data_IF_015013067272
#
_entry.id   IF_015013067272
#
_cell.length_a   1.000
_cell.length_b   1.000
_cell.length_c   1.000
_cell.angle_alpha   90.00
_cell.angle_beta   90.00
_cell.angle_gamma   90.00
#
_symmetry.space_group_name_H-M   'P 1'
#
loop_
_entity.id
_entity.type
_entity.pdbx_description
1 polymer ?
#
# COMPACT_ATOMS: atom_id res chain seq x y z
N UNK A 1 -5.06 -11.10 -53.17
CA UNK A 1 -6.73 -10.66 -51.93
C UNK A 1 -7.22 -11.46 -50.72
N UNK A 2 -7.37 -12.57 -51.02
CA UNK A 2 -7.64 -13.37 -50.10
C UNK A 2 -6.70 -13.67 -49.02
N UNK A 3 -5.66 -14.00 -48.91
CA UNK A 3 -4.48 -14.36 -47.63
C UNK A 3 -4.30 -12.75 -46.63
N UNK A 4 -4.11 -11.81 -47.16
CA UNK A 4 -4.30 -10.91 -46.67
C UNK A 4 -5.48 -10.41 -45.55
N UNK A 5 -6.62 -10.46 -45.92
CA UNK A 5 -7.53 -10.24 -45.51
C UNK A 5 -7.60 -11.69 -44.00
N UNK A 6 -7.31 -12.73 -44.25
CA UNK A 6 -7.15 -14.12 -43.59
C UNK A 6 -6.18 -13.41 -42.06
N UNK A 7 -5.40 -12.95 -42.61
CA UNK A 7 -3.71 -12.28 -41.69
C UNK A 7 -3.99 -11.34 -40.87
N UNK A 8 -4.95 -10.38 -41.50
CA UNK A 8 -5.63 -9.16 -41.01
C UNK A 8 -6.55 -9.20 -40.29
N UNK A 9 -7.80 -10.37 -40.23
CA UNK A 9 -8.47 -10.63 -39.13
C UNK A 9 -8.08 -11.43 -37.72
N UNK A 10 -6.86 -12.32 -38.19
CA UNK A 10 -6.34 -13.13 -37.06
C UNK A 10 -5.30 -12.44 -35.76
N UNK A 11 -4.89 -11.57 -36.87
CA UNK A 11 -3.95 -10.04 -36.15
C UNK A 11 -5.28 -9.05 -35.19
N UNK A 12 -6.22 -8.86 -35.67
CA UNK A 12 -7.46 -8.24 -34.90
C UNK A 12 -8.11 -8.70 -33.48
N UNK A 13 -8.24 -9.82 -34.12
CA UNK A 13 -8.80 -10.49 -33.28
C UNK A 13 -8.08 -11.15 -31.82
N UNK A 14 -6.53 -11.17 -32.28
CA UNK A 14 -5.50 -11.36 -31.04
C UNK A 14 -5.21 -10.05 -30.44
N UNK A 15 -5.14 -8.69 -31.18
CA UNK A 15 -5.39 -7.48 -30.30
C UNK A 15 -6.58 -7.13 -29.52
N UNK A 16 -7.89 -7.80 -29.92
CA UNK A 16 -9.34 -7.28 -29.43
C UNK A 16 -8.93 -9.08 -27.90
N UNK A 17 -9.07 -9.69 -27.76
CA UNK A 17 -8.29 -10.74 -26.78
C UNK A 17 -7.48 -9.95 -25.73
N UNK A 18 -6.33 -9.44 -26.48
CA UNK A 18 -5.47 -8.44 -25.61
C UNK A 18 -5.66 -7.17 -24.54
N UNK A 19 -6.20 -6.78 -25.47
CA UNK A 19 -7.36 -5.55 -24.70
C UNK A 19 -8.41 -6.11 -23.50
N UNK A 20 -9.12 -6.85 -23.91
CA UNK A 20 -9.72 -7.42 -23.19
C UNK A 20 -9.21 -7.95 -21.90
N UNK A 21 -8.12 -8.93 -22.18
CA UNK A 21 -7.65 -9.71 -21.00
C UNK A 21 -6.84 -8.40 -19.84
N UNK A 22 -6.50 -7.52 -20.47
CA UNK A 22 -5.43 -6.28 -19.70
C UNK A 22 -6.95 -5.73 -18.80
N UNK A 23 -8.14 -5.39 -19.63
CA UNK A 23 -9.49 -4.51 -18.56
C UNK A 23 -9.35 -5.53 -17.54
N UNK A 24 -9.92 -6.50 -17.68
CA UNK A 24 -10.30 -7.98 -16.62
C UNK A 24 -8.93 -7.61 -15.21
N UNK A 25 -7.61 -7.91 -16.06
CA UNK A 25 -6.68 -7.58 -15.11
C UNK A 25 -6.68 -6.61 -14.00
N UNK A 26 -6.58 -5.31 -15.05
CA UNK A 26 -6.96 -4.10 -14.14
C UNK A 26 -8.53 -4.21 -13.34
N UNK A 27 -8.84 -4.55 -13.45
CA UNK A 27 -10.76 -4.69 -12.58
C UNK A 27 -10.15 -5.32 -11.69
N UNK A 28 -9.60 -6.51 -12.14
CA UNK A 28 -9.24 -7.29 -10.94
C UNK A 28 -8.35 -7.07 -9.91
N UNK A 29 -7.41 -6.04 -10.01
CA UNK A 29 -6.42 -5.98 -8.55
C UNK A 29 -6.87 -4.35 -8.67
N UNK A 30 -7.74 -3.56 -8.94
CA UNK A 30 -8.29 -3.13 -8.27
C UNK A 30 -9.70 -3.08 -7.55
N UNK A 31 -10.17 -4.13 -7.67
CA UNK A 31 -11.41 -4.88 -6.86
C UNK A 31 -10.12 -5.41 -5.53
N UNK A 32 -9.25 -6.00 -5.79
CA UNK A 32 -8.49 -6.72 -4.09
C UNK A 32 -7.90 -5.02 -3.60
N UNK A 33 -7.08 -4.20 -4.70
CA UNK A 33 -7.31 -2.95 -3.75
C UNK A 33 -8.50 -2.41 -2.74
N UNK A 34 -9.33 -2.85 -3.47
CA UNK A 34 -10.39 -2.40 -2.97
C UNK A 34 -11.18 -2.91 -1.50
N UNK A 35 -10.63 -4.27 -1.73
CA UNK A 35 -10.84 -5.32 -0.61
C UNK A 35 -9.46 -4.85 0.96
N UNK A 36 -8.57 -4.70 0.30
CA UNK A 36 -7.37 -4.88 1.28
C UNK A 36 -7.33 -3.24 2.08
N UNK A 37 -7.99 -2.02 1.15
CA UNK A 37 -7.80 -0.71 1.27
C UNK A 37 -9.12 -0.96 2.93
N UNK A 38 -10.49 -1.24 2.33
CA UNK A 38 -11.36 -1.64 2.86
C UNK A 38 -11.26 -2.33 4.33
N UNK A 39 -10.43 -3.62 4.32
CA UNK A 39 -9.49 -3.82 5.80
C UNK A 39 -9.21 -3.43 6.24
N UNK A 40 -7.46 -2.69 5.74
CA UNK A 40 -7.04 -1.81 6.49
C UNK A 40 -7.36 -0.07 6.72
N UNK A 41 -8.74 0.03 6.55
CA UNK A 41 -8.68 1.56 6.82
C UNK A 41 -9.74 1.43 8.71
N UNK A 42 -9.64 0.03 8.54
CA UNK A 42 -11.10 -0.68 10.19
C UNK A 42 -9.79 0.35 11.44
N UNK A 43 -9.08 -0.36 11.37
CA UNK A 43 -8.39 0.26 12.35
C UNK A 43 -7.56 1.80 12.62
N UNK A 44 -7.81 2.57 11.90
CA UNK A 44 -7.37 4.05 11.39
C UNK A 44 -9.12 4.22 12.36
N UNK A 45 -9.98 3.89 11.53
CA UNK A 45 -11.06 3.99 12.20
C UNK A 45 -11.94 4.39 13.16
N UNK A 46 -11.87 3.22 13.74
CA UNK A 46 -11.56 2.69 15.31
C UNK A 46 -10.16 3.86 16.03
N UNK A 47 -9.67 3.83 16.03
CA UNK A 47 -8.40 4.80 16.75
C UNK A 47 -8.99 6.23 16.72
N UNK A 48 -9.80 6.26 15.54
CA UNK A 48 -10.34 8.20 15.59
C UNK A 48 -11.81 8.36 15.35
N UNK A 49 -12.41 7.52 15.98
CA UNK A 49 -13.87 8.08 15.74
C UNK A 49 -14.61 7.05 16.67
N UNK A 50 -14.19 5.80 17.39
CA UNK A 50 -14.50 4.71 18.08
C UNK A 50 -14.26 5.29 19.60
N UNK A 51 -15.17 5.52 20.86
CA UNK A 51 -15.25 6.13 22.26
C UNK A 51 -14.19 5.20 22.67
N UNK A 52 -13.53 5.61 23.59
CA UNK A 52 -12.54 5.40 24.53
C UNK A 52 -12.64 3.85 25.29
N UNK A 53 -13.82 4.09 25.91
CA UNK A 53 -14.76 2.81 26.40
C UNK A 53 -14.81 1.49 25.65
N UNK A 54 -14.81 1.63 24.65
CA UNK A 54 -14.84 0.80 23.59
C UNK A 54 -13.85 0.34 23.31
N UNK A 55 -13.03 1.00 23.12
CA UNK A 55 -11.38 1.05 22.31
C UNK A 55 -10.66 0.63 23.66
N UNK A 56 -10.65 0.49 24.67
CA UNK A 56 -9.77 0.30 25.85
C UNK A 56 -11.12 -1.44 26.76
N UNK A 57 -12.26 -1.54 26.57
CA UNK A 57 -12.83 -2.22 26.77
C UNK A 57 -12.69 -3.85 27.16
N UNK A 58 -11.27 -4.03 25.92
CA UNK A 58 -10.47 -5.23 26.33
C UNK A 58 -9.39 -5.38 27.46
N UNK A 59 -8.82 -4.08 27.42
CA UNK A 59 -7.64 -3.76 28.49
C UNK A 59 -8.56 -3.90 29.64
N UNK A 60 -9.61 -3.54 29.96
CA UNK A 60 -10.17 -3.27 31.26
C UNK A 60 -10.43 -4.59 31.32
N UNK A 61 -10.96 -5.28 30.87
CA UNK A 61 -11.51 -6.66 31.03
C UNK A 61 -10.20 -7.65 31.40
N UNK A 62 -9.03 -7.38 31.00
CA UNK A 62 -7.79 -8.15 31.29
C UNK A 62 -6.91 -7.65 32.27
N UNK A 63 -7.48 -6.34 32.89
CA UNK A 63 -7.04 -5.94 33.88
C UNK A 63 -8.19 -6.33 35.10
N UNK A 64 -9.23 -6.45 34.90
CA UNK A 64 -9.97 -6.46 36.22
C UNK A 64 -10.50 -8.08 36.44
N UNK A 65 -9.67 -9.19 35.40
CA UNK A 65 -8.92 -10.95 35.90
C UNK A 65 -8.21 -10.67 36.70
N UNK A 66 -7.29 -9.28 37.02
CA UNK A 66 -5.80 -9.38 37.61
C UNK A 66 -5.90 -8.80 38.53
N UNK A 67 -6.85 -7.77 38.91
CA UNK A 67 -7.00 -7.04 39.67
C UNK A 67 -8.01 -6.14 40.42
N UNK A 68 -8.40 -5.92 41.37
CA UNK A 68 -9.66 -5.16 41.79
C UNK A 68 -10.63 -4.46 40.65
N UNK A 69 -11.66 -4.74 40.63
CA UNK A 69 -12.53 -4.00 39.43
C UNK A 69 -12.37 -2.29 39.19
N UNK A 70 -11.53 -2.08 38.03
CA UNK A 70 -11.29 -0.81 37.54
C UNK A 70 -12.09 0.15 37.55
N UNK A 71 -12.28 1.13 37.83
CA UNK A 71 -13.45 2.55 37.86
C UNK A 71 -13.11 3.68 37.33
N UNK A 72 -12.18 3.46 35.55
CA UNK A 72 -11.81 4.40 35.28
C UNK A 72 -13.17 5.09 34.03
N UNK A 73 -12.73 6.79 34.73
CA UNK A 73 -13.63 7.62 33.69
C UNK A 73 -13.27 7.77 32.38
N UNK A 74 -13.26 7.68 31.22
CA UNK A 74 -12.97 7.82 30.03
C UNK A 74 -13.47 8.60 29.57
N UNK A 75 -14.19 9.66 29.55
CA UNK A 75 -15.09 10.66 29.44
C UNK A 75 -14.14 12.17 29.23
N UNK A 76 -13.90 11.86 30.52
CA UNK A 76 -13.13 13.21 31.22
C UNK A 76 -11.92 13.79 29.91
N UNK A 77 -11.29 15.42 30.02
CA UNK A 77 -10.51 15.58 29.42
C UNK A 77 -9.02 15.15 29.65
N UNK A 78 -8.37 14.56 30.11
CA UNK A 78 -7.35 14.11 31.02
C UNK A 78 -7.23 12.73 30.21
N UNK A 79 -8.21 11.90 30.34
CA UNK A 79 -7.83 10.37 29.16
C UNK A 79 -7.90 10.88 27.51
N UNK A 80 -8.67 11.64 27.22
CA UNK A 80 -8.95 12.16 26.07
C UNK A 80 -7.69 12.75 25.12
N UNK A 81 -7.37 13.60 26.21
CA UNK A 81 -5.87 14.10 25.81
C UNK A 81 -4.21 13.42 25.49
N UNK A 82 -4.67 12.27 26.73
CA UNK A 82 -3.54 11.19 27.18
C UNK A 82 -3.99 10.43 26.19
N UNK A 83 -4.80 9.99 25.30
CA UNK A 83 -5.32 9.06 24.36
C UNK A 83 -4.68 9.31 23.30
N UNK A 84 -5.08 10.96 22.78
CA UNK A 84 -4.50 11.49 21.29
C UNK A 84 -3.49 11.65 21.05
N UNK A 85 -2.85 11.61 22.39
CA UNK A 85 -1.23 11.82 22.63
C UNK A 85 -0.24 10.42 22.26
N UNK A 86 -0.71 9.32 23.03
CA UNK A 86 -0.40 8.09 23.00
C UNK A 86 -0.51 7.57 21.16
N UNK A 87 -1.73 7.91 20.65
CA UNK A 87 -2.11 7.58 19.58
C UNK A 87 -1.45 8.01 18.63
N UNK A 88 -0.98 9.59 18.86
CA UNK A 88 -0.26 10.19 17.96
C UNK A 88 -0.76 10.91 16.38
N UNK A 89 0.10 11.11 15.71
CA UNK A 89 -0.53 11.50 14.12
C UNK A 89 -1.28 10.22 13.25
N UNK A 90 -0.16 9.18 13.68
CA UNK A 90 0.00 7.85 12.13
C UNK A 90 -1.14 7.50 11.86
N UNK A 91 -2.30 7.11 12.95
CA UNK A 91 -3.36 6.59 12.27
C UNK A 91 -4.57 7.65 11.36
N UNK A 92 -4.30 9.10 11.64
CA UNK A 92 -4.55 10.49 11.05
C UNK A 92 -4.20 10.20 9.54
N UNK A 93 -2.79 9.94 9.04
CA UNK A 93 -1.92 9.75 7.97
C UNK A 93 -2.68 8.34 7.29
N UNK A 94 -2.10 7.49 7.74
CA UNK A 94 -2.82 6.09 7.57
C UNK A 94 -4.61 6.42 7.36
N UNK A 95 -5.23 6.97 7.84
CA UNK A 95 -6.70 6.92 6.98
C UNK A 95 -7.11 7.66 5.96
N UNK A 96 -6.27 8.85 5.99
CA UNK A 96 -6.48 9.78 4.96
C UNK A 96 -5.96 9.30 3.45
N UNK A 97 -4.48 8.63 3.65
CA UNK A 97 -3.92 7.94 2.68
C UNK A 97 -4.89 6.55 1.71
N UNK A 98 -5.16 5.74 2.88
CA UNK A 98 -6.05 4.31 2.31
C UNK A 98 -7.43 5.18 2.14
N UNK A 99 -8.21 6.29 2.48
CA UNK A 99 -9.07 6.95 2.03
C UNK A 99 -9.28 7.36 0.51
N UNK A 100 -8.10 8.34 -0.25
CA UNK A 100 -8.21 8.52 -1.14
C UNK A 100 -7.63 7.76 -2.26
N UNK A 101 -6.72 6.08 -1.71
CA UNK A 101 -6.57 5.01 -2.43
C UNK A 101 -8.00 4.65 -2.61
N UNK A 102 -8.51 4.43 -1.80
CA UNK A 102 -10.40 3.75 -2.01
C UNK A 102 -11.13 4.69 -3.10
N UNK A 103 -10.98 5.52 -3.18
CA UNK A 103 -11.65 6.71 -3.75
C UNK A 103 -11.05 7.05 -5.10
N UNK A 104 -9.85 6.64 -5.42
CA UNK A 104 -9.09 6.25 -6.51
C UNK A 104 -9.72 5.07 -7.20
N UNK A 105 -9.60 3.56 -6.54
CA UNK A 105 -9.51 2.58 -7.28
C UNK A 105 -11.12 2.63 -7.51
N UNK A 106 -11.80 2.88 -6.66
CA UNK A 106 -13.49 3.44 -7.10
C UNK A 106 -13.94 4.24 -8.17
N UNK A 107 -13.32 4.97 -8.69
CA UNK A 107 -13.21 5.65 -9.38
C UNK A 107 -12.64 5.04 -10.90
N UNK A 108 -11.40 4.48 -10.94
CA UNK A 108 -10.89 3.63 -11.57
C UNK A 108 -12.24 2.51 -12.41
N UNK A 109 -12.51 1.57 -11.02
CA UNK A 109 -13.76 1.14 -11.95
C UNK A 109 -15.04 1.78 -12.51
N UNK A 110 -15.52 2.77 -12.04
CA UNK A 110 -16.49 3.53 -12.69
C UNK A 110 -15.98 3.74 -14.44
N UNK A 111 -14.72 4.07 -14.30
CA UNK A 111 -14.00 4.39 -15.81
C UNK A 111 -14.12 3.50 -16.62
N UNK A 112 -13.85 2.15 -16.06
CA UNK A 112 -13.66 1.06 -16.84
C UNK A 112 -15.12 0.33 -17.18
N UNK A 113 -16.44 0.30 -15.83
CA UNK A 113 -17.46 0.21 -16.15
C UNK A 113 -18.24 1.24 -17.31
N UNK A 114 -18.06 2.89 -17.09
CA UNK A 114 -18.78 3.54 -18.16
C UNK A 114 -17.85 3.54 -19.53
N UNK A 115 -16.76 2.93 -19.64
CA UNK A 115 -15.74 3.39 -20.60
C UNK A 115 -15.68 4.82 -20.84
N UNK A 116 -15.11 5.40 -19.99
CA UNK A 116 -14.98 6.94 -19.64
C UNK A 116 -13.37 7.33 -20.14
N UNK A 117 -13.03 7.53 -21.41
CA UNK A 117 -11.14 7.68 -21.16
C UNK A 117 -11.20 8.51 -20.35
N UNK A 118 -11.52 9.73 -20.96
CA UNK A 118 -11.06 10.68 -20.18
C UNK A 118 -11.11 10.69 -18.87
N UNK A 119 -11.54 10.08 -18.10
CA UNK A 119 -12.00 9.66 -16.52
C UNK A 119 -10.62 8.78 -16.22
N UNK A 120 -10.88 7.93 -17.06
CA UNK A 120 -9.80 7.21 -16.69
C UNK A 120 -8.01 7.99 -16.78
N UNK A 121 -8.08 8.63 -17.72
CA UNK A 121 -6.67 9.25 -17.88
C UNK A 121 -6.79 10.18 -16.73
N UNK A 122 -7.35 10.49 -16.13
CA UNK A 122 -7.63 11.61 -14.83
C UNK A 122 -7.49 10.46 -13.90
N UNK A 123 -7.96 9.73 -13.46
CA UNK A 123 -7.26 8.63 -12.48
C UNK A 123 -6.41 8.33 -12.21
N UNK A 124 -5.63 7.89 -13.67
CA UNK A 124 -4.15 7.81 -13.74
C UNK A 124 -3.12 8.46 -13.43
N UNK A 125 -3.12 9.84 -13.81
CA UNK A 125 -2.57 11.19 -13.13
C UNK A 125 -2.79 10.75 -11.24
N UNK A 126 -3.59 10.92 -10.83
CA UNK A 126 -3.97 10.63 -9.43
C UNK A 126 -3.10 9.18 -9.14
N UNK A 127 -3.30 8.31 -9.59
CA UNK A 127 -2.54 7.10 -9.11
C UNK A 127 -1.03 7.46 -9.00
N UNK A 128 -0.66 8.39 -10.28
CA UNK A 128 0.84 8.42 -10.19
C UNK A 128 1.17 9.33 -9.22
N UNK A 129 0.87 10.07 -8.93
CA UNK A 129 0.96 10.82 -7.71
C UNK A 129 0.73 10.49 -6.06
N UNK A 130 -0.08 9.00 -6.10
CA UNK A 130 -0.16 8.47 -5.17
C UNK A 130 1.13 7.14 -5.31
N UNK A 131 1.40 6.66 -6.33
CA UNK A 131 2.49 6.04 -6.41
C UNK A 131 3.95 6.89 -6.19
N UNK A 132 4.23 8.31 -5.91
CA UNK A 132 5.23 9.31 -5.52
C UNK A 132 4.88 9.14 -4.13
N UNK A 133 3.63 9.74 -3.81
CA UNK A 133 3.37 10.05 -2.18
C UNK A 133 3.63 8.06 -1.27
N UNK A 134 3.30 7.14 -2.09
CA UNK A 134 3.92 5.50 -1.56
C UNK A 134 5.16 5.71 -1.46
N UNK A 135 6.04 6.19 -2.13
CA UNK A 135 7.24 5.89 -2.32
C UNK A 135 7.70 6.91 -1.43
N UNK A 136 7.39 8.03 -1.18
CA UNK A 136 8.08 8.93 -0.17
C UNK A 136 7.68 8.77 1.22
N UNK A 137 6.64 8.03 1.76
CA UNK A 137 6.40 7.36 2.87
C UNK A 137 7.01 6.34 3.06
N UNK A 138 7.28 5.17 1.92
CA UNK A 138 7.89 4.00 2.40
C UNK A 138 9.33 4.01 2.64
N UNK A 139 10.11 5.44 1.33
CA UNK A 139 10.95 5.92 2.17
C UNK A 139 11.80 6.56 3.30
N UNK A 140 10.55 7.22 3.91
CA UNK A 140 10.75 8.10 5.47
C UNK A 140 10.51 6.87 6.21
N UNK A 141 9.67 5.74 6.32
CA UNK A 141 9.77 4.79 7.11
C UNK A 141 10.77 3.91 7.61
N UNK A 142 11.15 3.81 6.05
CA UNK A 142 12.75 2.55 6.32
C UNK A 142 14.09 3.18 6.90
N UNK A 143 14.09 4.44 6.51
CA UNK A 143 15.00 5.45 6.83
C UNK A 143 15.04 5.79 7.94
N UNK A 144 13.80 6.28 8.70
CA UNK A 144 14.10 7.04 9.96
C UNK A 144 14.17 5.59 11.05
N UNK A 145 14.89 5.53 12.14
CA UNK A 145 15.76 5.15 12.69
C UNK A 145 14.28 4.92 13.57
N UNK A 146 13.56 3.37 13.88
CA UNK A 146 12.97 3.31 15.13
C UNK A 146 12.77 3.82 16.45
N UNK A 147 14.41 4.49 16.94
CA UNK A 147 14.06 5.31 18.16
C UNK A 147 14.23 6.40 17.82
N UNK A 148 14.07 7.15 16.58
CA UNK A 148 13.80 8.25 16.59
C UNK A 148 12.62 8.86 16.32
N UNK A 149 11.42 7.83 15.75
CA UNK A 149 10.30 7.90 15.60
C UNK A 149 9.72 7.65 16.93
N UNK A 150 9.82 6.58 17.84
CA UNK A 150 9.75 6.50 19.04
C UNK A 150 10.05 7.06 20.03
N UNK A 151 10.98 7.85 20.48
CA UNK A 151 11.46 8.90 21.13
C UNK A 151 10.32 9.78 21.58
N UNK A 152 10.25 10.58 20.79
CA UNK A 152 8.87 11.15 21.40
C UNK A 152 7.55 10.45 22.08
N UNK A 153 7.45 9.27 21.93
CA UNK A 153 6.38 8.03 22.48
C UNK A 153 7.18 7.61 23.48
N UNK A 154 8.07 7.17 23.71
CA UNK A 154 8.79 7.24 25.13
C UNK A 154 8.95 7.71 26.13
N UNK A 155 9.10 9.52 25.86
CA UNK A 155 9.44 10.55 26.63
C UNK A 155 7.83 11.00 27.03
N UNK A 156 6.58 10.93 26.24
CA UNK A 156 5.45 11.08 26.85
C UNK A 156 5.20 9.92 27.76
N UNK A 157 5.17 8.87 27.41
CA UNK A 157 4.59 7.83 28.32
C UNK A 157 5.68 7.86 29.47
N UNK A 158 7.00 7.90 29.61
CA UNK A 158 7.35 8.10 30.74
C UNK A 158 6.81 9.89 31.47
N UNK A 159 6.22 10.21 30.88
CA UNK A 159 5.74 11.27 31.76
C UNK A 159 4.30 11.45 32.28
N UNK A 160 3.77 10.05 31.50
CA UNK A 160 2.28 9.52 32.14
C UNK A 160 2.62 8.83 33.22
N UNK A 161 3.75 7.69 33.41
CA UNK A 161 4.33 6.83 34.43
C UNK A 161 4.15 7.88 36.06
N UNK A 162 4.56 8.95 35.87
CA UNK A 162 4.42 9.82 37.08
C UNK A 162 3.12 10.26 38.05
N UNK A 163 2.14 9.74 36.99
CA UNK A 163 0.78 9.74 37.11
C UNK A 163 0.40 8.18 37.44
N UNK A 164 0.55 7.26 37.60
CA UNK A 164 0.87 5.65 37.70
C UNK A 164 0.04 6.17 39.69
N UNK A 165 -0.65 5.86 39.65
CA UNK A 165 -1.86 5.64 41.04
C UNK A 165 -1.28 4.60 41.89
N UNK A 166 -1.16 2.71 41.54
CA UNK A 166 -0.89 2.25 42.19
C UNK A 166 -2.12 0.83 41.98
N UNK A 167 -1.94 -0.43 42.71
CA UNK A 167 -3.22 -1.41 42.24
C UNK A 167 -4.56 -0.99 42.24
N UNK A 168 -4.93 0.19 42.86
CA UNK A 168 -6.17 0.89 42.77
C UNK A 168 -6.45 1.13 41.31
N UNK A 169 -6.90 0.79 40.28
CA UNK A 169 -7.38 1.52 38.97
C UNK A 169 -7.87 2.25 38.16
N UNK A 170 -8.23 3.42 39.11
CA UNK A 170 -9.14 4.81 39.32
C UNK A 170 -9.06 5.62 38.19
N UNK A 171 -7.52 5.67 37.66
CA UNK A 171 -7.73 6.56 36.20
C UNK A 171 -6.87 5.89 35.26
N UNK A 172 -6.81 6.41 33.98
CA UNK A 172 -6.38 5.63 32.86
C UNK A 172 -4.69 5.79 32.85
N UNK A 173 -4.04 6.61 33.23
CA UNK A 173 -2.71 6.44 33.23
C UNK A 173 -2.17 4.93 34.18
N UNK A 174 -2.70 4.17 34.83
CA UNK A 174 -3.23 3.49 36.19
C UNK A 174 -3.18 1.93 35.26
N UNK A 175 -4.54 2.03 34.80
CA UNK A 175 -4.81 1.28 33.46
C UNK A 175 -4.47 0.64 32.66
N UNK A 176 -3.55 1.91 32.09
CA UNK A 176 -2.26 1.61 30.75
C UNK A 176 -1.29 1.01 31.12
N UNK A 177 -0.77 1.23 32.52
CA UNK A 177 0.87 0.61 33.06
C UNK A 177 0.65 -0.81 33.77
N UNK A 178 -0.70 -0.79 34.13
CA UNK A 178 -1.00 -2.21 34.46
C UNK A 178 -1.39 -3.56 33.29
N UNK A 179 -1.80 -2.75 32.48
CA UNK A 179 -2.02 -3.67 30.85
C UNK A 179 -0.95 -4.12 30.47
N UNK A 180 0.11 -3.04 30.09
CA UNK A 180 1.37 -2.90 29.76
C UNK A 180 2.65 -3.69 30.12
N UNK A 181 2.42 -3.66 31.64
CA UNK A 181 3.94 -4.74 32.09
C UNK A 181 3.20 -6.12 32.09
N UNK A 182 1.91 -6.48 32.34
CA UNK A 182 1.23 -7.66 31.84
C UNK A 182 1.36 -8.47 30.89
N UNK A 183 0.91 -7.56 29.33
CA UNK A 183 0.53 -8.02 28.63
C UNK A 183 2.09 -8.16 27.76
N UNK A 184 2.80 -7.23 27.71
CA UNK A 184 4.09 -7.38 27.49
C UNK A 184 5.37 -7.79 28.44
N UNK A 185 5.36 -8.27 29.63
CA UNK A 185 5.75 -8.84 30.17
C UNK A 185 7.49 -7.81 30.59
N UNK A 186 6.85 -6.89 31.40
CA UNK A 186 7.94 -5.44 31.12
C UNK A 186 7.55 -5.02 32.50
N UNK A 187 8.72 -3.68 32.84
CA UNK A 187 8.22 -3.21 34.19
C UNK A 187 8.63 -2.22 33.92
N UNK A 188 8.77 -1.02 34.44
CA UNK A 188 9.19 0.50 33.89
C UNK A 188 9.44 0.67 32.87
N UNK A 189 9.62 2.13 32.58
CA UNK A 189 10.43 2.13 31.23
C UNK A 189 11.76 2.21 29.98
N UNK A 190 12.59 1.65 31.59
CA UNK A 190 13.82 1.12 31.32
C UNK A 190 14.24 0.09 32.12
N UNK A 191 13.52 -0.09 32.63
CA UNK A 191 13.63 -1.47 34.09
C UNK A 191 12.56 -0.96 35.25
N UNK A 192 12.53 -2.18 36.30
CA UNK A 192 11.90 -1.94 37.09
C UNK A 192 12.53 -1.08 38.38
N UNK A 193 13.64 -0.81 38.41
CA UNK A 193 14.27 -0.14 39.42
C UNK A 193 13.78 1.56 39.43
N UNK A 194 13.16 1.87 38.37
CA UNK A 194 12.57 3.44 38.41
C UNK A 194 11.30 3.63 39.47
N UNK A 195 10.91 2.42 39.69
CA UNK A 195 9.92 2.64 41.02
C UNK A 195 10.15 2.47 42.40
N UNK A 196 11.56 2.64 42.48
CA UNK A 196 12.49 2.46 43.31
C UNK A 196 12.64 4.04 43.64
N UNK A 197 12.68 4.76 42.34
CA UNK A 197 12.96 6.12 42.38
C UNK A 197 12.02 7.03 43.33
N UNK A 198 12.25 7.90 44.46
CA UNK A 198 11.14 8.86 44.89
C UNK A 198 10.77 10.21 44.27
N UNK A 199 10.66 10.23 43.19
CA UNK A 199 10.27 11.22 42.04
C UNK A 199 8.85 10.82 41.71
N UNK A 200 8.34 9.33 41.33
CA UNK A 200 7.76 8.45 40.94
C UNK A 200 6.31 8.32 42.11
N UNK A 201 5.76 9.33 42.69
CA UNK A 201 5.01 9.06 43.72
C UNK A 201 3.68 7.95 43.30
N UNK A 202 3.69 7.10 44.07
CA UNK A 202 2.66 6.24 43.97
C UNK A 202 1.95 5.14 45.03
N UNK A 203 1.08 4.65 45.08
CA UNK A 203 0.78 3.93 46.24
C UNK A 203 1.33 2.69 46.49
N UNK A 204 2.27 2.83 47.82
CA UNK A 204 3.21 1.30 48.16
C UNK A 204 2.10 0.54 48.71
N UNK A 205 1.06 0.75 49.73
CA UNK A 205 0.41 0.24 50.84
C UNK A 205 -0.94 -0.60 50.37
N UNK A 206 -0.53 -1.28 49.85
CA UNK A 206 -2.11 -2.35 49.58
C UNK A 206 -2.28 -3.52 50.34
N UNK A 207 -3.61 -3.71 50.68
CA UNK A 207 -4.06 -4.79 51.50
C UNK A 207 -4.91 -6.01 50.68
N UNK A 208 -4.49 -7.32 51.51
CA UNK A 208 -5.09 -8.43 50.81
C UNK A 208 -5.44 -9.40 52.24
N UNK A 209 -6.36 -9.78 52.47
CA UNK A 209 -6.83 -10.27 53.72
C UNK A 209 -6.56 -9.88 54.48
N UNK A 210 -7.18 -8.67 54.93
CA UNK A 210 -7.60 -7.28 55.80
C UNK A 210 -5.93 -7.28 56.41
N UNK A 211 -4.88 -7.30 55.73
CA UNK A 211 -3.40 -7.15 56.24
C UNK A 211 -3.01 -6.10 55.26
N UNK A 212 -2.39 -4.62 55.61
CA UNK A 212 -1.73 -4.42 54.75
C UNK A 212 -0.41 -4.29 54.47
N UNK A 213 0.20 -4.72 53.41
CA UNK A 213 1.28 -4.61 53.08
C UNK A 213 2.03 -3.53 52.64
N UNK A 214 3.53 -3.57 52.78
CA UNK A 214 4.23 -2.07 51.97
C UNK A 214 4.83 -2.86 50.77
N UNK A 215 4.31 -2.13 49.55
CA UNK A 215 5.35 -3.08 48.14
C UNK A 215 6.20 -1.56 47.39
N UNK A 216 7.22 -2.39 46.81
CA UNK A 216 8.39 -2.02 46.62
C UNK A 216 8.51 -1.49 44.96
N UNK A 217 7.61 -2.24 44.15
CA UNK A 217 7.36 -2.29 42.84
C UNK A 217 5.55 -2.37 42.38
N UNK A 218 5.15 -1.80 41.44
CA UNK A 218 3.70 -2.13 41.22
C UNK A 218 3.33 -3.83 40.79
N UNK A 219 2.54 -4.31 41.41
CA UNK A 219 1.93 -5.71 41.14
C UNK A 219 1.90 -6.02 40.18
N UNK A 220 1.53 -5.18 39.38
CA UNK A 220 1.42 -5.24 37.46
C UNK A 220 3.33 -5.54 37.31
N UNK A 221 3.83 -5.70 37.81
CA UNK A 221 5.76 -5.92 37.41
C UNK A 221 5.56 -7.45 37.41
N UNK A 222 5.00 -7.71 38.06
CA UNK A 222 5.08 -9.29 38.70
C UNK A 222 4.38 -10.45 37.59
N UNK A 223 5.18 -11.42 37.43
CA UNK A 223 4.32 -12.89 37.03
C UNK A 223 3.55 -13.11 37.57
N UNK A 224 2.45 -14.43 37.36
CA UNK A 224 1.67 -14.99 37.88
C UNK A 224 0.94 -14.11 38.77
N UNK A 225 0.14 -13.36 38.27
CA UNK A 225 -1.06 -12.58 38.92
C UNK A 225 -2.11 -12.98 39.37
N UNK A 226 -2.71 -13.37 40.76
CA UNK A 226 -3.79 -13.81 41.07
C UNK A 226 -4.34 -12.49 42.40
N UNK A 227 -5.99 -12.21 42.10
CA UNK A 227 -6.60 -11.47 43.00
C UNK A 227 -6.88 -11.30 44.65
N UNK A 228 -6.19 -13.15 44.82
CA UNK A 228 -6.67 -13.23 46.27
C UNK A 228 -5.37 -13.22 47.28
N UNK A 229 -4.19 -13.16 46.21
CA UNK A 229 -2.77 -13.14 47.32
C UNK A 229 -2.02 -12.09 46.57
N UNK A 230 -1.22 -11.31 47.35
CA UNK A 230 -0.04 -10.68 47.28
C UNK A 230 1.24 -11.63 46.48
N UNK A 231 1.42 -11.04 45.21
CA UNK A 231 3.13 -11.61 45.20
C UNK A 231 4.06 -11.70 45.74
N UNK A 232 4.83 -12.19 45.70
CA UNK A 232 6.04 -12.14 46.49
C UNK A 232 6.96 -11.35 45.92
N UNK A 233 7.38 -10.96 44.59
CA UNK A 233 8.04 -10.44 43.62
C UNK A 233 7.90 -8.94 43.97
N UNK A 234 6.59 -8.45 44.49
CA UNK A 234 6.17 -7.07 45.11
C UNK A 234 7.00 -6.58 45.46
N UNK A 235 7.05 -7.31 46.76
CA UNK A 235 8.50 -6.81 47.76
C UNK A 235 10.12 -7.48 47.57
N UNK A 236 10.05 -7.36 46.31
CA UNK A 236 11.46 -7.83 45.48
C UNK A 236 12.07 -8.78 47.09
N UNK A 237 11.14 -10.10 46.84
CA UNK A 237 11.95 -10.90 47.66
C UNK A 237 12.85 -12.29 46.78
N UNK A 238 13.97 -12.29 47.03
CA UNK A 238 14.86 -12.57 45.77
C UNK A 238 14.44 -14.29 45.68
N UNK A 239 13.97 -14.71 45.70
CA UNK A 239 13.12 -16.48 44.97
C UNK A 239 11.86 -15.98 44.21
N UNK A 240 11.16 -14.69 43.77
CA UNK A 240 10.42 -14.25 42.48
C UNK A 240 10.77 -13.25 42.02
N UNK A 241 11.72 -13.21 40.90
CA UNK A 241 12.01 -12.11 40.01
C UNK A 241 11.12 -11.05 39.59
N UNK A 242 10.90 -9.92 39.54
CA UNK A 242 10.01 -8.82 38.93
C UNK A 242 10.19 -9.41 37.01
N UNK A 243 9.30 -8.86 36.35
CA UNK A 243 9.57 -8.48 34.57
C UNK A 243 11.08 -7.48 34.80
N UNK A 244 12.30 -7.66 34.61
CA UNK A 244 14.00 -7.23 34.27
C UNK A 244 13.67 -6.39 33.55
N UNK A 245 12.46 -6.59 31.82
CA UNK A 245 13.04 -5.63 30.72
C UNK A 245 12.33 -4.71 31.29
N UNK A 246 12.96 -2.93 30.74
CA UNK A 246 11.90 -2.37 30.48
C UNK A 246 11.09 -1.97 29.23
N UNK A 247 9.81 -1.88 29.29
CA UNK A 247 8.55 -1.04 28.09
C UNK A 247 8.86 -0.47 27.58
N UNK A 248 10.21 0.19 27.32
CA UNK A 248 10.39 1.75 26.20
C UNK A 248 10.95 0.89 25.06
N UNK A 249 11.50 -0.39 25.51
CA UNK A 249 12.16 -1.08 24.58
C UNK A 249 11.63 -2.12 23.89
N UNK A 250 10.55 -2.68 24.80
CA UNK A 250 9.51 -3.73 23.85
C UNK A 250 8.65 -2.80 23.23
N UNK A 251 8.39 -1.44 23.39
CA UNK A 251 6.99 -0.56 22.91
C UNK A 251 8.05 -0.22 21.45
N UNK A 252 8.70 -0.18 21.47
CA UNK A 252 9.60 0.43 20.12
C UNK A 252 9.66 -0.54 19.50
N UNK A 253 9.23 -1.79 19.35
CA UNK A 253 9.09 -2.63 17.97
C UNK A 253 7.79 -3.16 18.67
N UNK A 254 6.56 -3.45 19.25
CA UNK A 254 5.25 -3.60 19.32
C UNK A 254 4.74 -2.46 20.18
N UNK A 255 3.86 -1.86 18.66
CA UNK A 255 2.79 -0.78 18.99
C UNK A 255 1.99 -1.33 20.43
N UNK A 256 1.09 -0.32 21.34
CA UNK A 256 -0.07 -0.93 21.92
C UNK A 256 -1.19 -0.87 21.19
N UNK A 257 -1.34 0.03 19.72
CA UNK A 257 -2.42 -0.47 18.76
C UNK A 257 -1.73 -0.57 17.23
N UNK A 258 -2.32 -1.41 17.25
CA UNK A 258 -2.41 -2.00 15.85
C UNK A 258 -3.20 -0.76 14.96
N UNK A 259 -2.31 0.02 13.98
CA UNK A 259 -2.98 0.26 12.96
C UNK A 259 -3.57 -0.15 12.20
N UNK A 260 -2.97 -1.09 11.07
CA UNK A 260 -3.44 -1.85 9.88
C UNK A 260 -2.99 -2.89 10.04
N UNK A 261 -3.67 -4.10 9.23
CA UNK A 261 -3.36 -5.72 9.17
C UNK A 261 -2.05 -6.18 8.74
N UNK A 262 -0.99 -4.98 8.39
CA UNK A 262 0.46 -5.40 8.03
C UNK A 262 0.82 -4.80 9.27
N UNK A 263 2.64 -5.14 9.53
CA UNK A 263 3.19 -3.91 9.61
C UNK A 263 3.30 -2.33 9.07
N UNK A 264 3.11 -1.53 9.49
CA UNK A 264 2.94 0.17 9.33
C UNK A 264 4.02 0.52 9.02
N UNK A 265 5.63 -0.41 8.86
CA UNK A 265 6.36 -0.51 7.62
C UNK A 265 6.42 -0.61 6.72
N UNK A 266 5.40 -2.04 6.19
CA UNK A 266 5.27 -2.57 4.72
C UNK A 266 4.07 -2.26 4.74
N UNK A 267 3.34 -1.25 5.38
CA UNK A 267 1.94 -1.33 4.67
C UNK A 267 1.57 -0.54 3.11
N UNK A 268 2.48 0.37 3.09
CA UNK A 268 2.85 0.82 1.93
C UNK A 268 3.14 0.77 0.52
N UNK A 269 3.72 -0.60 0.84
CA UNK A 269 5.08 -0.91 -0.16
C UNK A 269 3.80 -2.01 -0.74
N UNK A 270 2.64 -2.62 -0.42
CA UNK A 270 1.48 -3.39 -0.71
C UNK A 270 1.09 -2.42 -2.14
N UNK A 271 0.45 -1.34 -1.57
CA UNK A 271 -0.01 -0.58 -2.50
C UNK A 271 0.71 0.26 -3.40
N UNK A 272 2.13 0.41 -3.13
CA UNK A 272 2.72 0.57 -4.26
C UNK A 272 2.90 -0.18 -5.83
N UNK A 273 3.55 -1.32 -5.27
CA UNK A 273 3.41 -2.63 -5.97
C UNK A 273 1.95 -2.43 -6.66
N UNK A 274 1.07 -2.95 -6.22
CA UNK A 274 -0.28 -2.91 -6.92
C UNK A 274 -0.65 -1.67 -7.63
N UNK A 275 -0.48 -0.51 -7.82
CA UNK A 275 -0.07 0.99 -8.47
C UNK A 275 0.73 0.50 -9.32
N UNK A 276 2.24 0.08 -9.63
CA UNK A 276 3.04 0.37 -10.40
C UNK A 276 2.67 -1.18 -11.38
N UNK A 277 1.71 -1.88 -11.10
CA UNK A 277 1.35 -3.22 -11.52
C UNK A 277 -0.07 -2.66 -12.56
N UNK A 278 -1.14 -1.64 -12.06
CA UNK A 278 -2.56 -1.08 -12.50
C UNK A 278 -1.56 -0.42 -13.72
N UNK A 279 -0.74 0.53 -13.26
CA UNK A 279 0.05 1.92 -14.60
C UNK A 279 0.70 1.00 -15.31
N UNK A 280 1.19 0.22 -15.02
CA UNK A 280 1.93 -0.78 -16.43
C UNK A 280 0.71 -1.38 -17.27
N UNK A 281 -0.21 -2.16 -16.39
CA UNK A 281 -1.39 -2.97 -17.29
C UNK A 281 -2.05 -1.70 -18.17
N UNK A 282 -2.28 -0.35 -17.93
CA UNK A 282 -2.81 0.99 -18.48
C UNK A 282 -1.90 1.24 -20.04
N UNK A 283 -0.80 1.65 -19.25
CA UNK A 283 0.04 1.73 -20.52
C UNK A 283 0.27 1.14 -21.54
N UNK A 284 0.05 -0.34 -21.41
CA UNK A 284 0.21 -1.63 -22.47
C UNK A 284 -1.14 -1.77 -23.56
N UNK A 285 -2.43 -1.26 -22.34
CA UNK A 285 -3.56 -1.40 -23.13
C UNK A 285 -3.84 -0.15 -23.95
N UNK A 286 -3.34 0.93 -23.68
CA UNK A 286 -2.78 2.58 -24.24
C UNK A 286 -2.36 2.21 -25.39
N UNK A 287 -1.02 1.79 -25.38
CA UNK A 287 -0.36 1.55 -26.58
C UNK A 287 -0.89 0.59 -27.64
N UNK A 288 -1.80 -0.56 -26.89
CA UNK A 288 -2.51 -1.98 -28.06
C UNK A 288 -3.80 -0.95 -28.53
N UNK A 289 -4.39 -0.42 -27.94
CA UNK A 289 -5.51 0.60 -28.81
C UNK A 289 -4.94 1.57 -30.03
N UNK A 290 -3.68 2.08 -29.29
CA UNK A 290 -3.11 3.09 -30.45
C UNK A 290 -2.72 2.63 -31.59
N UNK A 291 -1.98 1.05 -31.35
CA UNK A 291 -1.41 0.67 -32.56
C UNK A 291 -2.80 0.06 -33.42
N UNK A 292 -4.07 -0.35 -32.74
CA UNK A 292 -5.16 -0.78 -33.41
C UNK A 292 -5.68 0.08 -34.63
N UNK A 293 -5.30 1.11 -33.75
CA UNK A 293 -6.32 2.54 -34.91
C UNK A 293 -5.50 2.97 -35.78
N UNK A 294 -4.14 2.98 -34.93
CA UNK A 294 -3.21 3.54 -36.85
C UNK A 294 -3.25 2.10 -37.91
N UNK A 295 -3.73 0.44 -37.39
CA UNK A 295 -3.74 -0.45 -38.61
C UNK A 295 -4.89 -0.24 -38.85
N UNK A 296 -5.66 0.05 -38.28
CA UNK A 296 -7.03 -0.11 -39.10
C UNK A 296 -7.08 1.06 -40.35
N UNK A 297 -6.55 2.16 -39.56
CA UNK A 297 -6.60 3.43 -40.27
C UNK A 297 -5.93 3.18 -41.71
N UNK A 298 -4.75 2.61 -41.24
CA UNK A 298 -3.86 2.16 -42.70
C UNK A 298 -4.79 1.20 -43.79
N UNK A 299 -5.60 0.52 -42.75
CA UNK A 299 -5.99 -0.87 -43.77
C UNK A 299 -7.78 -0.02 -44.61
N UNK A 300 -7.71 0.77 -43.68
CA UNK A 300 -9.10 1.58 -44.72
C UNK A 300 -8.61 2.14 -45.97
N UNK A 301 -7.60 2.79 -45.67
CA UNK A 301 -6.54 3.88 -46.59
C UNK A 301 -6.28 2.96 -47.72
N UNK A 302 -6.43 1.46 -47.81
CA UNK A 302 -5.96 0.98 -48.78
C UNK A 302 -4.15 0.40 -48.74
N UNK A 303 -3.40 1.26 -48.15
CA UNK A 303 -2.00 1.37 -48.26
C UNK A 303 -1.44 -0.13 -47.61
N UNK A 304 -1.94 -0.70 -47.09
CA UNK A 304 -1.96 -2.43 -46.84
C UNK A 304 -1.76 -3.56 -47.57
N UNK A 305 -2.95 -2.64 -48.76
CA UNK A 305 -2.82 -3.96 -50.10
C UNK A 305 -1.30 -4.35 -50.73
N UNK A 306 -0.97 -5.39 -50.40
CA UNK A 306 0.42 -5.43 -51.17
C UNK A 306 -0.07 -5.69 -52.36
N UNK A 307 0.90 -4.70 -53.30
CA UNK A 307 1.11 -4.78 -54.87
C UNK A 307 2.10 -6.13 -55.22
N UNK A 308 1.17 -7.00 -55.46
CA UNK A 308 1.62 -8.31 -55.62
C UNK A 308 0.58 -9.01 -57.12
N UNK A 309 0.59 -7.73 -58.08
CA UNK A 309 -0.16 -7.58 -59.36
C UNK A 309 0.57 -7.09 -60.52
N UNK A 310 2.05 -7.56 -60.36
CA UNK A 310 2.35 -7.50 -61.56
C UNK A 310 4.17 -8.30 -61.75
N UNK A 311 3.64 -9.66 -61.87
CA UNK A 311 4.58 -10.93 -62.63
C UNK A 311 4.12 -12.00 -62.64
N UNK A 312 2.71 -11.96 -64.06
CA UNK A 312 2.73 -13.02 -65.01
C UNK A 312 2.07 -12.64 -65.39
N UNK A 313 2.15 -11.90 -66.74
CA UNK A 313 1.87 -12.13 -68.41
C UNK A 313 2.15 -11.61 -68.91
N UNK A 314 2.74 -12.17 -70.60
CA UNK A 314 3.41 -11.38 -71.64
C UNK A 314 4.75 -11.42 -71.73
N UNK A 315 5.68 -12.06 -72.02
CA UNK A 315 5.86 -12.41 -73.53
C UNK A 315 6.39 -14.09 -74.03
N UNK A 316 5.44 -14.68 -75.23
CA UNK A 316 6.58 -15.71 -75.35
C UNK A 316 6.16 -15.15 -77.37
N UNK A 317 7.49 -15.47 -78.22
CA UNK A 317 7.49 -15.51 -79.58
C UNK A 317 8.13 -14.48 -79.94
N UNK A 318 9.13 -14.61 -80.60
CA UNK A 318 9.72 -14.24 -81.75
C UNK A 318 10.41 -13.23 -82.76
N UNK A 319 11.72 -13.30 -83.05
CA UNK A 319 12.49 -13.42 -84.50
C UNK A 319 12.72 -11.53 -84.71
N UNK A 320 14.09 -11.89 -84.80
CA UNK A 320 15.53 -11.44 -85.95
C UNK A 320 15.62 -9.61 -85.26
N UNK A 321 16.88 -9.36 -84.99
CA UNK A 321 17.89 -9.58 -86.29
C UNK A 321 19.26 -8.91 -85.15
N UNK A 322 20.68 -10.17 -85.74
CA UNK A 322 21.98 -9.30 -85.45
C UNK A 322 22.05 -8.33 -84.37
N UNK A 323 23.39 -8.83 -84.22
CA UNK A 323 25.02 -9.00 -83.98
C UNK A 323 26.13 -9.28 -82.99
N UNK A 324 26.97 -10.05 -83.46
CA UNK A 324 28.14 -10.27 -82.91
C UNK A 324 28.78 -10.19 -81.37
N UNK A 325 29.32 -10.87 -80.89
CA UNK A 325 31.01 -11.59 -80.57
C UNK A 325 30.86 -11.92 -78.78
N UNK A 326 31.14 -12.73 -78.54
CA UNK A 326 32.30 -13.71 -78.26
C UNK A 326 32.62 -13.95 -76.92
N UNK A 327 32.75 -15.25 -76.24
CA UNK A 327 32.93 -15.63 -75.52
C UNK A 327 33.21 -15.79 -73.85
N UNK A 328 32.70 -17.04 -73.22
CA UNK A 328 32.31 -17.99 -72.43
C UNK A 328 32.96 -17.42 -70.86
N UNK A 329 33.07 -18.06 -69.75
CA UNK A 329 32.41 -19.24 -69.01
C UNK A 329 32.34 -19.14 -67.55
N UNK A 330 31.48 -19.58 -67.25
CA UNK A 330 31.00 -20.38 -65.73
C UNK A 330 31.65 -19.79 -64.68
N UNK A 331 31.23 -19.81 -63.68
CA UNK A 331 29.12 -20.33 -62.65
C UNK A 331 29.55 -19.87 -61.46
N UNK A 332 28.24 -19.62 -61.02
CA UNK A 332 27.32 -19.75 -60.02
C UNK A 332 27.63 -19.03 -58.49
N UNK A 333 26.41 -18.87 -57.96
CA UNK A 333 26.21 -18.48 -56.64
C UNK A 333 26.67 -17.19 -55.89
N UNK A 334 25.54 -16.38 -55.41
CA UNK A 334 24.58 -15.64 -54.95
C UNK A 334 25.66 -15.72 -53.78
N UNK A 335 25.58 -14.22 -52.77
CA UNK A 335 24.29 -13.86 -51.72
C UNK A 335 24.68 -12.16 -51.08
N UNK A 336 23.78 -11.79 -50.93
CA UNK A 336 23.55 -10.40 -50.42
C UNK A 336 24.36 -9.60 -49.70
N UNK A 337 23.56 -8.19 -49.44
CA UNK A 337 23.99 -7.60 -48.73
C UNK A 337 25.22 -5.95 -48.80
N UNK A 338 24.95 -4.94 -49.28
CA UNK A 338 24.72 -3.42 -47.96
C UNK A 338 25.19 -2.13 -48.94
N UNK A 339 23.47 -1.34 -48.30
CA UNK A 339 23.85 0.02 -48.83
C UNK A 339 22.41 0.61 -48.45
N UNK A 340 22.43 1.31 -47.46
CA UNK A 340 23.51 1.99 -46.98
C UNK A 340 22.43 3.07 -45.42
N UNK A 341 22.95 3.62 -44.47
CA UNK A 341 22.21 4.26 -43.47
C UNK A 341 22.89 5.49 -44.04
N UNK A 342 22.24 7.19 -44.28
CA UNK A 342 22.39 8.04 -44.17
C UNK A 342 21.24 9.13 -44.23
N UNK A 343 20.50 9.23 -42.93
CA UNK A 343 20.81 10.74 -42.12
C UNK A 343 19.70 11.90 -42.90
N UNK A 344 18.82 12.36 -42.00
CA UNK A 344 18.07 13.83 -41.52
C UNK A 344 17.34 14.41 -42.94
N UNK A 345 15.92 14.67 -42.87
CA UNK A 345 15.46 16.40 -43.11
C UNK A 345 14.60 16.12 -42.03
N UNK A 346 14.33 17.09 -41.64
CA UNK A 346 13.56 17.97 -40.96
C UNK A 346 12.38 18.13 -41.72
N UNK A 347 11.02 17.35 -40.94
CA UNK A 347 9.59 18.08 -41.32
C UNK A 347 8.46 18.34 -39.83
N UNK A 348 8.46 19.76 -39.25
CA UNK A 348 7.68 20.42 -40.33
C UNK A 348 5.92 20.52 -40.11
N UNK A 349 5.84 21.07 -38.44
CA UNK A 349 4.57 20.68 -37.87
C UNK A 349 3.16 21.32 -39.14
N UNK A 350 2.60 21.01 -39.77
CA UNK A 350 1.65 21.42 -40.85
C UNK A 350 0.23 20.55 -40.30
N UNK A 351 -0.36 21.73 -39.64
CA UNK A 351 -1.71 21.72 -39.01
C UNK A 351 -2.97 21.93 -40.59
N UNK A 352 -3.44 21.24 -41.60
CA UNK A 352 -4.12 21.14 -42.32
C UNK A 352 -5.47 20.90 -41.60
N UNK A 353 -6.47 21.49 -41.44
CA UNK A 353 -8.12 21.67 -40.97
C UNK A 353 -8.29 21.22 -42.14
N UNK A 354 -8.62 19.67 -42.08
CA UNK A 354 -9.69 19.50 -43.06
C UNK A 354 -11.12 19.05 -42.08
N UNK A 355 -12.20 20.34 -43.08
CA UNK A 355 -12.87 20.54 -42.59
C UNK A 355 -14.20 18.77 -42.62
N UNK A 356 -14.92 18.63 -42.07
CA UNK A 356 -15.75 17.17 -41.69
C UNK A 356 -16.55 16.91 -43.20
N UNK A 357 -16.24 15.94 -44.05
CA UNK A 357 -17.41 15.84 -44.91
C UNK A 357 -18.52 15.02 -44.19
N UNK A 358 -19.78 15.46 -44.59
CA UNK A 358 -20.66 15.01 -44.37
C UNK A 358 -20.84 13.56 -44.95
N UNK A 359 -21.71 12.87 -44.09
CA UNK A 359 -21.80 10.91 -44.70
C UNK A 359 -20.73 10.45 -44.15
N UNK A 360 -20.38 9.87 -42.61
CA UNK A 360 -20.87 8.72 -42.82
C UNK A 360 -21.11 8.43 -41.32
N UNK A 361 -22.44 8.75 -40.58
CA UNK A 361 -23.50 8.36 -39.47
C UNK A 361 -23.51 6.75 -40.03
N UNK A 362 -23.56 5.92 -38.76
CA UNK A 362 -23.40 4.34 -38.35
C UNK A 362 -22.21 3.60 -38.63
N UNK A 363 -21.09 3.57 -37.68
CA UNK A 363 -21.27 1.89 -36.75
C UNK A 363 -20.85 2.66 -35.50
N UNK A 364 -21.90 2.00 -34.71
CA UNK A 364 -21.72 1.95 -33.07
C UNK A 364 -20.48 0.78 -32.93
#
# INVERSE_FOLDING_TARGET
MKKTTLWFNDWLDRQIFLIWTLEWMIATITLYIIIMATRDIIGPIALLFESLENLFRGIVKAVDEQYTKSNVDFTGEQPQFLFRLLRGPLPTVIFIHLTIILMNAICILFGLLFRAEYFMKCNMFILISLLIADAAVFLTWIYKDPKTSVGMFLDELQRVQIQYLGAETNNFPTLLFNYVHQHFHCCGMNDYTEWLNSTIKWKRMVTYDNITYEIKIPISCCPNLTNDRLPDCARLNSNYPPFIQGCGEILTYNPIFDTTSISERFYTLVYFVAHIITISLYVVKTTLLKQKSEILFLYHEGKLQTNNEEETYVNNNKTLDNNNNNNNNNDIINTVNEQSIATNTVRGFGYDFVKPHKNDSHFY
#
